data_IF_919907834086
#
_entry.id   IF_919907834086
#
_cell.length_a   1.000
_cell.length_b   1.000
_cell.length_c   1.000
_cell.angle_alpha   90.00
_cell.angle_beta   90.00
_cell.angle_gamma   90.00
#
_symmetry.space_group_name_H-M   'P 1'
#
loop_
_entity.id
_entity.type
_entity.pdbx_description
1 polymer ?
#
# COMPACT_ATOMS: atom_id res chain seq x y z
N UNK A 1 6.98 -29.19 14.06
CA UNK A 1 7.56 -28.00 14.10
C UNK A 1 7.47 -26.99 14.02
N UNK A 2 8.59 -26.57 15.55
CA UNK A 2 7.93 -24.79 16.05
C UNK A 2 9.20 -23.91 15.23
N UNK A 3 8.00 -23.28 14.24
CA UNK A 3 8.54 -21.95 13.27
C UNK A 3 9.22 -21.42 14.90
N UNK A 4 9.94 -20.70 14.20
CA UNK A 4 11.35 -19.55 15.08
C UNK A 4 10.16 -18.43 15.23
N UNK A 5 9.80 -18.22 16.08
CA UNK A 5 9.30 -16.76 16.43
C UNK A 5 10.74 -16.38 16.83
N UNK A 6 10.60 -14.80 15.67
CA UNK A 6 12.33 -14.23 15.99
C UNK A 6 11.58 -13.43 17.24
N UNK A 7 12.87 -13.30 18.18
CA UNK A 7 12.70 -13.01 19.44
C UNK A 7 13.32 -11.33 19.45
N UNK A 8 13.09 -10.45 18.22
CA UNK A 8 13.21 -8.99 18.23
C UNK A 8 11.41 -8.23 17.72
N UNK A 9 12.02 -7.33 18.91
CA UNK A 9 10.56 -6.34 18.34
C UNK A 9 10.42 -5.50 17.73
N UNK A 10 11.53 -5.06 16.47
CA UNK A 10 11.63 -4.55 15.53
C UNK A 10 11.56 -5.47 14.50
N UNK A 11 10.91 -4.55 13.71
CA UNK A 11 11.20 -5.25 12.32
C UNK A 11 11.72 -3.73 10.98
N UNK A 12 12.22 -4.07 10.13
CA UNK A 12 13.67 -3.10 9.25
C UNK A 12 12.46 -3.59 7.85
N UNK A 13 11.85 -1.96 7.72
CA UNK A 13 11.27 -2.32 6.32
C UNK A 13 11.83 -1.40 5.47
N UNK A 14 12.51 -2.07 4.02
CA UNK A 14 13.18 -1.31 3.26
C UNK A 14 12.18 -1.18 1.73
N UNK A 15 12.35 -0.27 1.21
CA UNK A 15 11.52 -0.03 0.16
C UNK A 15 10.21 0.61 0.01
N UNK A 16 9.96 1.38 1.08
CA UNK A 16 8.87 1.30 1.63
C UNK A 16 8.79 3.21 1.87
N UNK A 17 7.80 4.44 1.12
CA UNK A 17 7.78 5.42 1.69
C UNK A 17 7.17 5.48 3.05
N UNK A 18 7.91 6.75 4.34
CA UNK A 18 7.65 6.61 5.29
C UNK A 18 6.16 6.96 5.51
N UNK A 19 5.34 8.53 4.68
CA UNK A 19 4.15 8.59 4.33
C UNK A 19 3.16 7.49 4.18
N UNK A 20 3.25 6.99 3.17
CA UNK A 20 2.85 5.84 2.56
C UNK A 20 2.63 4.86 3.94
N UNK A 21 3.48 4.10 4.63
CA UNK A 21 3.69 3.56 5.53
C UNK A 21 2.78 3.74 6.84
N UNK A 22 3.00 4.99 7.17
CA UNK A 22 1.70 5.73 8.15
C UNK A 22 0.22 5.58 7.80
N UNK A 23 0.22 6.12 6.43
CA UNK A 23 -1.03 5.82 5.45
C UNK A 23 -1.93 4.29 6.22
N UNK A 24 -0.83 3.38 5.63
CA UNK A 24 -1.35 1.90 5.87
C UNK A 24 -1.63 1.54 7.24
N UNK A 25 -1.01 2.32 8.16
CA UNK A 25 -0.89 1.80 9.94
C UNK A 25 -2.33 2.27 9.93
N UNK A 26 -2.58 3.75 9.75
CA UNK A 26 -3.75 4.53 10.04
C UNK A 26 -5.16 4.11 9.28
N UNK A 27 -4.84 3.04 8.34
CA UNK A 27 -6.02 2.47 7.30
C UNK A 27 -6.29 1.03 8.06
N UNK A 28 -5.30 0.64 8.60
CA UNK A 28 -5.25 -1.20 9.67
C UNK A 28 -6.18 -1.05 10.67
N UNK A 29 -5.90 0.14 11.30
CA UNK A 29 -6.00 0.97 12.68
C UNK A 29 -7.94 1.25 12.94
N UNK A 30 -8.06 2.13 11.37
CA UNK A 30 -9.42 2.64 11.44
C UNK A 30 -10.56 2.41 10.43
N UNK A 31 -9.76 1.70 9.20
CA UNK A 31 -10.59 0.91 8.47
C UNK A 31 -10.49 2.19 7.58
N UNK A 32 -10.17 3.41 7.66
CA UNK A 32 -10.44 4.90 6.73
C UNK A 32 -8.83 4.97 5.79
N UNK A 33 -9.25 5.84 4.67
CA UNK A 33 -8.25 6.03 3.78
C UNK A 33 -8.87 6.97 2.83
N UNK A 34 -8.06 8.16 2.33
CA UNK A 34 -8.23 9.13 1.63
C UNK A 34 -7.70 8.73 0.49
N UNK A 35 -7.85 8.31 -0.74
CA UNK A 35 -6.91 8.48 -2.17
C UNK A 35 -7.86 9.97 -2.58
N UNK A 36 -5.99 10.08 -3.37
CA UNK A 36 -5.74 11.52 -3.88
C UNK A 36 -4.54 10.73 -4.92
N UNK A 37 -4.26 12.02 -6.12
CA UNK A 37 -3.63 12.04 -7.11
C UNK A 37 -2.88 11.83 -6.82
N UNK A 38 -1.94 12.08 -5.78
CA UNK A 38 -0.44 12.26 -5.32
C UNK A 38 -0.22 10.97 -4.21
N UNK A 39 -1.24 10.58 -3.65
CA UNK A 39 -0.83 9.30 -2.58
C UNK A 39 -1.12 7.83 -3.16
N UNK A 40 -1.73 8.05 -4.75
CA UNK A 40 -2.36 6.80 -5.43
C UNK A 40 -1.77 5.50 -5.65
N UNK A 41 -0.37 6.27 -6.02
CA UNK A 41 0.85 5.54 -6.38
C UNK A 41 1.43 4.81 -5.56
N UNK A 42 1.50 5.56 -4.65
CA UNK A 42 3.00 4.65 -3.22
C UNK A 42 1.38 4.11 -2.42
N UNK A 43 0.38 4.31 -2.44
CA UNK A 43 -0.83 3.51 -1.68
C UNK A 43 -0.89 2.16 -2.20
N UNK A 44 -0.75 2.37 -3.92
CA UNK A 44 -0.96 0.65 -4.73
C UNK A 44 0.15 0.14 -4.61
N UNK A 45 1.39 0.45 -4.52
CA UNK A 45 2.16 -0.04 -4.39
C UNK A 45 2.59 -0.64 -3.00
N UNK A 46 2.42 0.24 -2.08
CA UNK A 46 2.18 -0.27 -0.85
C UNK A 46 1.11 -1.29 -0.08
N UNK A 47 -0.23 -1.58 -0.86
CA UNK A 47 -1.00 -2.39 -1.04
C UNK A 47 -0.76 -3.72 -1.25
N UNK A 48 -0.14 -3.57 -2.43
CA UNK A 48 0.26 -4.74 -2.92
C UNK A 48 1.27 -5.72 -2.65
N UNK A 49 2.37 -4.76 -1.37
CA UNK A 49 3.75 -5.53 -0.70
C UNK A 49 3.07 -6.15 0.36
N UNK A 50 1.99 -5.48 0.86
CA UNK A 50 1.96 -5.90 2.25
C UNK A 50 0.16 -7.09 1.84
N UNK A 51 -0.03 -7.21 0.67
CA UNK A 51 -1.35 -7.68 0.55
C UNK A 51 -2.73 -7.25 1.39
N UNK A 52 -2.70 -6.18 1.06
CA UNK A 52 -3.56 -5.59 1.47
C UNK A 52 -5.25 -5.29 0.63
N UNK A 53 -5.78 -6.69 0.38
CA UNK A 53 -7.10 -6.79 -0.51
C UNK A 53 -8.14 -5.77 -0.09
N UNK A 54 -8.67 -5.44 0.82
CA UNK A 54 -9.42 -4.27 0.60
C UNK A 54 -9.18 -3.05 0.52
N UNK A 55 -8.04 -2.50 0.57
CA UNK A 55 -7.44 -1.57 0.25
C UNK A 55 -7.01 -1.41 -1.26
N UNK A 56 -6.67 -2.56 -1.89
CA UNK A 56 -7.06 -2.80 -3.21
C UNK A 56 -7.70 -2.88 -3.97
N UNK A 57 -9.36 -2.97 -3.51
CA UNK A 57 -10.44 -3.00 -4.15
C UNK A 57 -11.24 -1.81 -3.90
N UNK A 58 -10.63 -1.13 -2.96
CA UNK A 58 -10.74 0.29 -2.35
C UNK A 58 -9.86 1.47 -3.86
N UNK A 59 -8.81 1.49 -3.93
CA UNK A 59 -7.81 1.88 -4.90
C UNK A 59 -8.77 1.31 -6.60
N UNK A 60 -8.85 0.26 -6.99
CA UNK A 60 -9.92 -0.31 -8.24
C UNK A 60 -11.15 0.57 -8.47
N UNK A 61 -11.69 0.74 -7.26
CA UNK A 61 -13.03 1.51 -7.46
C UNK A 61 -12.53 3.09 -7.94
N UNK A 62 -11.32 3.10 -7.27
CA UNK A 62 -10.63 4.96 -7.35
C UNK A 62 -10.57 4.87 -8.97
N UNK A 63 -9.80 3.86 -9.37
CA UNK A 63 -9.36 4.08 -10.75
C UNK A 63 -10.41 3.76 -11.54
N UNK A 64 -11.05 3.01 -11.48
CA UNK A 64 -12.88 3.31 -12.31
C UNK A 64 -13.16 4.74 -12.38
N UNK A 65 -12.91 5.66 -11.23
CA UNK A 65 -13.46 6.72 -11.52
C UNK A 65 -12.41 7.56 -12.21
N UNK A 66 -11.20 7.06 -12.31
CA UNK A 66 -9.89 8.18 -12.44
C UNK A 66 -8.70 7.38 -13.20
N UNK A 67 -9.41 7.07 -14.94
CA UNK A 67 -8.76 6.14 -16.14
C UNK A 67 -7.62 6.42 -16.26
N UNK A 68 -6.90 7.81 -15.75
CA UNK A 68 -5.46 8.52 -16.25
C UNK A 68 -4.44 7.58 -15.04
N UNK A 69 -5.01 7.01 -13.59
CA UNK A 69 -4.50 6.20 -13.23
C UNK A 69 -4.48 4.57 -13.45
N UNK A 70 -4.92 4.44 -14.58
CA UNK A 70 -5.06 2.56 -14.89
C UNK A 70 -4.01 2.75 -15.41
N UNK A 71 -3.57 1.49 -14.97
CA UNK A 71 -1.82 0.66 -15.65
C UNK A 71 -0.56 1.43 -14.62
N UNK A 72 -1.18 1.73 -13.65
CA UNK A 72 0.05 2.57 -12.53
C UNK A 72 1.11 1.63 -12.25
N UNK A 73 0.60 0.33 -12.64
CA UNK A 73 1.97 -0.54 -12.20
C UNK A 73 3.32 -0.40 -13.37
N UNK A 74 2.63 -0.40 -14.32
CA UNK A 74 3.89 -0.35 -15.68
C UNK A 74 4.94 1.05 -16.06
N UNK A 75 4.13 1.67 -15.21
CA UNK A 75 5.07 3.24 -14.55
C UNK A 75 5.96 3.48 -13.82
N UNK A 76 6.53 2.31 -13.45
CA UNK A 76 7.02 1.97 -12.09
C UNK A 76 8.32 1.49 -12.52
N UNK A 77 8.77 0.32 -13.17
CA UNK A 77 9.66 0.02 -14.01
C UNK A 77 10.72 0.66 -14.30
N UNK A 78 10.32 2.14 -14.98
CA UNK A 78 10.99 3.08 -15.26
C UNK A 78 11.77 3.81 -14.51
N UNK A 79 12.11 3.98 -13.24
CA UNK A 79 12.90 4.64 -12.69
C UNK A 79 13.94 3.76 -11.12
#
# INVERSE_FOLDING_TARGET
YKEGESATSTIEMHDIDPASFSAVLQYLYTQRITVTHDNFKPLAKVSSQFLLLDLQKTLNAWVHDHPECRNWEEKLDNF
#
